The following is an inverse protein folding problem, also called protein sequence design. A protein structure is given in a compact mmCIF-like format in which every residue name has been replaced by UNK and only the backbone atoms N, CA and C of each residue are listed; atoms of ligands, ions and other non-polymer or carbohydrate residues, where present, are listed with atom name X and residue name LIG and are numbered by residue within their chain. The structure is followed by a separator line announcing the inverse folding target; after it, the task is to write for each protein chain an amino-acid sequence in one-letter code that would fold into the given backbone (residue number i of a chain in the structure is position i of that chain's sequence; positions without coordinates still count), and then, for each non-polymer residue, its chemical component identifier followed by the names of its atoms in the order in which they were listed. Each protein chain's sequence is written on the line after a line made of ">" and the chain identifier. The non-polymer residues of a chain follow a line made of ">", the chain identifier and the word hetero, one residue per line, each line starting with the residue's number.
data_IF_312490636135
#
_entry.id   IF_312490636135
#
_cell.length_a   1.000
_cell.length_b   1.000
_cell.length_c   1.000
_cell.angle_alpha   90.00
_cell.angle_beta   90.00
_cell.angle_gamma   90.00
#
_symmetry.space_group_name_H-M   'P 1'
#
loop_
_entity.id
_entity.type
_entity.pdbx_description
1 polymer ?
#
# COMPACT_ATOMS: atom_id res chain seq x y z
N UNK A 1 -9.08 34.51 -3.05
CA UNK A 1 -8.72 33.25 -3.18
C UNK A 1 -8.10 32.64 -1.76
N UNK A 2 -8.88 31.04 -1.25
CA UNK A 2 -9.23 30.83 -0.52
C UNK A 2 -7.68 30.18 0.03
N UNK A 3 -7.27 30.04 0.95
CA UNK A 3 -5.62 29.37 1.35
C UNK A 3 -5.53 27.97 0.57
N UNK A 4 -6.68 27.21 0.63
CA UNK A 4 -6.47 25.90 -0.04
C UNK A 4 -6.18 25.91 -1.73
N UNK A 5 -6.93 27.12 -2.03
CA UNK A 5 -6.76 27.26 -3.55
C UNK A 5 -5.42 27.71 -3.81
N UNK A 6 -5.15 28.66 -2.99
CA UNK A 6 -3.19 28.75 -3.27
C UNK A 6 -2.57 27.75 -3.21
N UNK A 7 -2.29 26.69 -2.09
CA UNK A 7 -1.69 25.54 -1.96
C UNK A 7 -1.73 24.86 -3.33
N UNK A 8 -3.12 24.27 -3.73
CA UNK A 8 -3.05 23.71 -4.87
C UNK A 8 -2.61 24.64 -6.18
N UNK A 9 -2.55 25.87 -6.23
CA UNK A 9 -1.81 26.13 -7.35
C UNK A 9 -0.18 25.91 -7.10
N UNK A 10 0.31 26.32 -6.07
CA UNK A 10 1.50 26.29 -5.70
C UNK A 10 2.40 25.16 -5.98
N UNK A 11 1.56 23.97 -5.50
CA UNK A 11 1.81 22.84 -5.86
C UNK A 11 1.88 22.39 -7.53
N UNK A 12 0.48 22.59 -8.13
CA UNK A 12 0.51 22.30 -9.64
C UNK A 12 1.88 23.49 -10.24
N UNK A 13 2.44 24.42 -9.95
CA UNK A 13 3.83 25.17 -10.26
C UNK A 13 4.54 24.71 -9.97
N UNK A 14 5.03 24.10 -9.01
CA UNK A 14 6.43 23.46 -8.37
C UNK A 14 6.56 21.81 -9.42
N UNK A 15 5.13 21.05 -9.58
CA UNK A 15 4.91 20.10 -10.17
C UNK A 15 4.97 20.01 -11.70
N UNK A 16 4.76 21.27 -12.38
CA UNK A 16 4.98 21.57 -13.70
C UNK A 16 6.58 22.23 -13.73
N UNK A 17 6.98 22.66 -13.05
CA UNK A 17 8.24 23.31 -13.25
C UNK A 17 9.42 22.05 -12.92
N UNK A 18 9.01 20.54 -12.75
CA UNK A 18 9.94 19.45 -12.51
C UNK A 18 9.34 18.66 -14.20
N UNK A 19 7.91 19.15 -14.04
CA UNK A 19 7.52 18.42 -15.90
C UNK A 19 8.75 18.81 -16.68
N UNK A 20 8.43 20.05 -16.83
CA UNK A 20 9.45 21.14 -17.85
C UNK A 20 10.71 20.55 -18.14
N UNK A 21 11.43 20.78 -16.82
CA UNK A 21 13.18 20.30 -16.54
C UNK A 21 13.14 18.50 -17.12
N UNK A 22 11.66 17.96 -17.01
CA UNK A 22 12.05 16.82 -17.40
C UNK A 22 11.92 16.58 -18.89
N UNK A 23 11.03 16.79 -19.15
CA UNK A 23 10.15 16.34 -20.30
C UNK A 23 11.15 16.24 -21.65
N UNK A 24 12.25 17.10 -21.82
CA UNK A 24 13.05 16.85 -22.92
C UNK A 24 13.69 15.34 -22.66
N UNK A 25 14.23 14.74 -21.49
CA UNK A 25 15.09 13.97 -21.00
C UNK A 25 13.81 12.39 -21.64
N UNK A 26 12.05 12.74 -21.30
CA UNK A 26 11.81 11.38 -21.20
C UNK A 26 10.71 11.61 -22.80
N UNK A 27 10.64 12.86 -23.63
CA UNK A 27 10.44 12.83 -24.75
C UNK A 27 10.98 11.85 -26.14
N UNK A 28 12.25 11.47 -25.64
CA UNK A 28 13.34 10.50 -26.45
C UNK A 28 12.52 9.22 -26.24
N UNK A 29 11.69 8.80 -25.12
CA UNK A 29 11.41 7.37 -24.79
C UNK A 29 9.60 7.69 -24.91
N UNK A 30 9.15 8.44 -24.57
CA UNK A 30 7.64 7.99 -24.71
C UNK A 30 6.95 9.27 -25.67
N UNK A 31 5.93 8.89 -26.75
CA UNK A 31 4.97 9.48 -27.43
C UNK A 31 4.28 10.58 -26.43
N UNK A 32 4.14 10.21 -25.42
CA UNK A 32 3.16 11.24 -24.96
C UNK A 32 3.35 10.85 -23.68
N UNK A 33 3.40 12.12 -22.91
CA UNK A 33 3.64 12.38 -21.41
C UNK A 33 2.45 13.62 -20.98
N UNK A 34 1.97 13.34 -19.72
CA UNK A 34 0.90 13.65 -19.14
C UNK A 34 1.47 13.65 -17.63
N UNK A 35 1.20 15.32 -16.80
CA UNK A 35 1.53 15.50 -15.59
C UNK A 35 0.19 14.93 -14.89
N UNK A 36 0.83 14.00 -13.80
CA UNK A 36 -0.77 13.63 -12.65
C UNK A 36 -0.05 14.22 -11.25
N UNK A 37 -1.18 15.23 -11.33
CA UNK A 37 -1.29 15.47 -9.57
C UNK A 37 -1.59 15.07 -8.30
N UNK A 38 -0.81 14.96 -7.59
CA UNK A 38 -1.82 13.73 -6.44
C UNK A 38 -2.12 14.99 -5.26
N UNK A 39 -3.13 15.30 -5.18
CA UNK A 39 -3.67 16.44 -4.44
C UNK A 39 -3.47 16.19 -2.49
N UNK A 40 -2.88 14.89 -2.37
CA UNK A 40 -3.20 14.95 -0.69
C UNK A 40 -1.93 15.06 -0.33
N UNK A 41 -1.06 15.55 -0.81
CA UNK A 41 0.13 16.11 -0.23
C UNK A 41 0.29 17.60 0.63
N UNK A 42 0.32 17.53 1.78
CA UNK A 42 0.24 18.65 2.72
C UNK A 42 1.40 19.79 2.50
N UNK A 43 2.39 19.30 1.59
CA UNK A 43 3.74 19.99 1.60
C UNK A 43 3.81 20.75 0.26
N UNK A 44 4.56 21.56 -0.27
CA UNK A 44 4.38 22.10 -1.17
C UNK A 44 5.42 22.06 -2.54
N UNK A 45 6.21 21.02 -1.73
CA UNK A 45 7.58 20.31 -2.57
C UNK A 45 6.78 18.69 -3.03
N UNK A 46 6.94 18.55 -3.92
CA UNK A 46 6.22 17.36 -4.53
C UNK A 46 7.49 16.40 -3.96
N UNK A 47 7.64 15.00 -3.26
CA UNK A 47 8.38 14.28 -2.98
C UNK A 47 8.14 13.21 -3.99
N UNK A 48 7.09 13.04 -4.76
CA UNK A 48 6.77 11.86 -5.72
C UNK A 48 5.98 12.61 -6.55
N UNK A 49 6.46 12.64 -7.75
CA UNK A 49 5.69 13.01 -9.38
C UNK A 49 5.44 11.91 -9.99
N UNK A 50 4.15 12.18 -10.62
CA UNK A 50 3.69 10.76 -11.30
C UNK A 50 3.33 11.26 -12.60
N UNK A 51 3.68 10.64 -14.05
CA UNK A 51 3.95 11.03 -14.71
C UNK A 51 3.10 9.51 -15.63
N UNK A 52 2.46 10.36 -16.49
CA UNK A 52 2.06 9.22 -17.33
C UNK A 52 2.44 8.92 -18.83
N UNK A 53 2.85 8.32 -19.61
CA UNK A 53 3.89 8.15 -20.58
C UNK A 53 3.35 6.97 -21.13
N UNK A 54 3.14 6.83 -22.52
CA UNK A 54 2.85 6.17 -24.07
C UNK A 54 4.13 5.67 -24.22
N UNK A 55 4.40 4.35 -24.82
CA UNK A 55 6.11 3.83 -25.31
C UNK A 55 5.24 3.59 -26.88
N UNK A 56 6.29 4.12 -27.74
CA UNK A 56 6.30 3.85 -29.15
C UNK A 56 7.13 2.78 -29.27
N UNK A 57 6.52 1.24 -29.15
CA UNK A 57 7.31 0.20 -29.76
C UNK A 57 6.46 -1.41 -29.45
N UNK A 58 5.99 -1.30 -30.51
CA UNK A 58 5.54 -2.92 -30.60
C UNK A 58 4.25 -3.42 -30.03
N UNK A 59 4.23 -2.76 -28.58
CA UNK A 59 2.49 -2.83 -27.78
C UNK A 59 3.10 -1.47 -27.32
N UNK A 60 1.80 -0.40 -26.93
CA UNK A 60 1.53 0.67 -26.65
C UNK A 60 1.36 0.75 -24.95
N UNK A 61 2.13 0.39 -24.21
CA UNK A 61 2.20 -0.02 -22.81
C UNK A 61 1.92 1.37 -22.02
N UNK A 62 0.95 1.85 -21.37
CA UNK A 62 1.17 3.12 -20.43
C UNK A 62 1.50 2.88 -19.28
N UNK A 63 2.51 3.86 -19.28
CA UNK A 63 3.71 3.56 -17.68
C UNK A 63 3.04 4.98 -16.98
N UNK A 64 3.33 4.36 -15.60
CA UNK A 64 3.26 5.78 -14.43
C UNK A 64 5.16 5.72 -14.15
N UNK A 65 5.65 7.15 -14.31
CA UNK A 65 7.00 7.63 -13.58
C UNK A 65 6.68 8.00 -12.12
N UNK A 66 7.34 7.08 -11.08
CA UNK A 66 7.45 7.53 -9.86
C UNK A 66 8.87 8.36 -9.83
N UNK A 67 9.02 9.22 -9.34
CA UNK A 67 9.93 10.16 -9.18
C UNK A 67 10.36 10.41 -7.93
N UNK A 68 11.55 10.01 -7.22
CA UNK A 68 11.95 10.20 -6.02
C UNK A 68 13.11 11.09 -5.48
N UNK A 69 13.34 12.18 -4.30
CA UNK A 69 13.77 12.76 -4.85
C UNK A 69 15.00 12.20 -3.68
N UNK A 70 16.30 12.12 -3.95
CA UNK A 70 17.27 10.99 -3.52
C UNK A 70 17.54 12.23 -1.70
N UNK A 71 17.86 13.33 -2.15
CA UNK A 71 19.05 14.54 -1.61
C UNK A 71 17.76 14.88 -0.25
N UNK A 72 16.69 15.19 -0.58
CA UNK A 72 15.52 15.40 0.44
C UNK A 72 15.26 14.46 1.32
N UNK A 73 15.63 12.81 1.18
CA UNK A 73 14.99 11.72 1.87
C UNK A 73 15.69 11.81 2.47
N UNK A 74 15.41 12.00 4.16
CA UNK A 74 15.67 11.74 5.35
C UNK A 74 15.57 9.75 5.66
N UNK A 75 14.30 9.10 4.76
CA UNK A 75 14.58 7.83 4.99
C UNK A 75 16.11 7.10 4.41
N UNK A 76 16.71 7.64 3.82
CA UNK A 76 18.53 6.95 3.08
C UNK A 76 17.94 5.95 2.35
N UNK A 77 18.13 4.75 2.30
CA UNK A 77 18.04 3.48 1.53
C UNK A 77 16.82 2.73 1.59
N UNK A 78 16.03 3.32 2.20
CA UNK A 78 14.29 3.09 2.16
C UNK A 78 13.63 3.18 0.90
N UNK A 79 13.90 4.22 0.31
CA UNK A 79 13.50 4.38 -0.95
C UNK A 79 13.44 3.46 -1.72
N UNK A 80 14.80 3.02 -1.62
CA UNK A 80 14.91 1.50 -2.34
C UNK A 80 14.18 0.23 -2.71
N UNK A 81 13.76 0.24 -1.14
CA UNK A 81 12.85 -1.37 -1.04
C UNK A 81 11.43 -1.78 -2.16
N UNK A 82 10.88 -0.47 -2.39
CA UNK A 82 9.64 -0.61 -3.21
C UNK A 82 10.00 -0.91 -4.41
N UNK A 83 11.01 -0.47 -5.20
CA UNK A 83 11.84 -1.23 -6.52
C UNK A 83 12.42 -2.44 -6.22
N UNK A 84 12.92 -2.90 -5.15
CA UNK A 84 13.57 -4.10 -4.85
C UNK A 84 12.21 -5.14 -5.04
N UNK A 85 11.75 -4.60 -4.34
CA UNK A 85 10.60 -5.79 -3.65
C UNK A 85 9.50 -6.14 -5.03
N UNK A 86 9.56 -4.81 -5.65
CA UNK A 86 8.44 -5.40 -7.24
C UNK A 86 9.47 -5.69 -8.05
N UNK A 87 10.75 -5.47 -8.30
CA UNK A 87 11.81 -6.50 -8.76
C UNK A 87 11.67 -8.15 -8.61
N UNK A 88 11.74 -8.41 -7.42
CA UNK A 88 11.51 -9.80 -7.10
C UNK A 88 10.57 -10.34 -7.39
N UNK A 89 9.06 -9.50 -7.20
CA UNK A 89 7.87 -9.73 -7.65
C UNK A 89 7.03 -9.36 -9.34
N UNK A 90 8.82 -9.26 -9.93
CA UNK A 90 8.02 -9.17 -11.55
C UNK A 90 7.56 -10.75 -12.23
N UNK A 91 6.86 -9.62 -12.81
CA UNK A 91 5.26 -10.83 -13.46
C UNK A 91 4.46 -11.90 -12.62
N UNK A 92 4.62 -11.05 -11.03
CA UNK A 92 3.89 -11.53 -9.89
C UNK A 92 2.33 -11.05 -10.71
N UNK A 93 1.22 -11.88 -10.67
CA UNK A 93 -0.35 -11.16 -11.00
C UNK A 93 -0.59 -10.33 -9.87
N UNK A 94 -0.58 -10.50 -8.90
CA UNK A 94 -1.31 -10.19 -7.61
C UNK A 94 -0.19 -8.38 -7.28
N UNK A 95 0.57 -8.11 -8.06
CA UNK A 95 1.23 -6.66 -7.95
C UNK A 95 1.62 -5.79 -9.04
N UNK A 96 1.53 -4.92 -9.13
CA UNK A 96 2.20 -3.70 -10.17
C UNK A 96 3.37 -3.93 -10.87
N UNK A 97 3.66 -4.25 -11.98
CA UNK A 97 4.88 -4.51 -12.78
C UNK A 97 5.54 -3.53 -12.91
N UNK A 98 6.97 -3.58 -12.22
CA UNK A 98 8.21 -2.56 -12.41
C UNK A 98 8.44 -2.80 -14.03
N UNK A 99 8.58 -1.87 -15.05
CA UNK A 99 8.82 -1.78 -16.11
C UNK A 99 10.49 -1.80 -16.09
N UNK A 100 10.91 -0.50 -15.55
CA UNK A 100 12.53 -0.16 -15.17
C UNK A 100 12.53 0.58 -14.32
N UNK A 101 13.45 0.84 -13.88
CA UNK A 101 14.66 1.87 -12.98
C UNK A 101 15.77 2.61 -13.36
N UNK A 102 15.82 3.81 -13.12
CA UNK A 102 17.22 4.13 -13.37
C UNK A 102 17.45 6.28 -12.20
N UNK A 103 18.37 6.13 -12.29
CA UNK A 103 18.92 7.84 -11.50
C UNK A 103 18.85 8.53 -12.33
N UNK A 104 18.90 10.12 -12.31
CA UNK A 104 18.69 11.52 -13.10
C UNK A 104 19.43 11.89 -12.41
N UNK A 105 20.16 13.32 -12.86
CA UNK A 105 20.13 14.35 -12.58
C UNK A 105 19.36 15.30 -12.32
N UNK A 106 19.67 16.06 -11.70
CA UNK A 106 18.66 17.63 -12.15
C UNK A 106 19.12 18.56 -12.88
N UNK A 107 20.14 18.38 -13.54
CA UNK A 107 20.40 19.15 -15.12
C UNK A 107 21.79 18.53 -15.65
N UNK A 108 21.79 18.82 -16.88
CA UNK A 108 22.89 18.62 -17.90
C UNK A 108 24.54 18.63 -17.35
N UNK A 109 24.56 19.32 -16.47
CA UNK A 109 25.78 20.24 -15.61
C UNK A 109 26.16 19.14 -14.11
N UNK A 110 25.10 18.96 -13.90
CA UNK A 110 25.26 18.43 -12.56
C UNK A 110 26.16 17.03 -12.62
N UNK A 111 26.96 16.82 -11.74
CA UNK A 111 27.65 15.80 -11.04
C UNK A 111 27.04 14.82 -10.86
N UNK A 112 26.27 15.20 -9.50
CA UNK A 112 25.14 14.24 -8.99
C UNK A 112 23.71 14.03 -9.57
N UNK A 113 23.54 12.28 -9.10
CA UNK A 113 22.49 11.94 -9.01
C UNK A 113 21.44 13.29 -7.79
N UNK A 114 20.20 13.34 -8.40
CA UNK A 114 19.49 14.04 -7.27
C UNK A 114 17.84 12.80 -7.60
N UNK A 115 17.68 12.19 -8.11
CA UNK A 115 16.46 11.64 -8.34
C UNK A 115 16.52 10.41 -8.79
N UNK A 116 15.73 9.39 -8.11
CA UNK A 116 15.68 7.76 -8.61
C UNK A 116 13.98 7.64 -9.22
N UNK A 117 14.53 6.95 -10.44
CA UNK A 117 13.24 7.15 -11.66
C UNK A 117 12.50 5.57 -11.31
N UNK A 118 11.09 5.38 -10.96
CA UNK A 118 10.57 4.45 -11.06
C UNK A 118 9.56 3.70 -12.16
N UNK A 119 10.08 3.61 -13.18
CA UNK A 119 8.63 3.29 -14.23
C UNK A 119 8.21 1.47 -13.79
N UNK A 120 6.40 1.84 -13.77
CA UNK A 120 5.54 1.04 -13.42
C UNK A 120 4.90 0.93 -14.53
N UNK A 121 4.04 -0.08 -15.27
CA UNK A 121 2.88 -0.38 -15.85
C UNK A 121 1.70 0.32 -15.40
N UNK A 122 1.32 0.80 -16.26
CA UNK A 122 -0.28 1.22 -15.51
C UNK A 122 -1.22 0.41 -15.58
N UNK A 123 -1.78 -0.29 -14.42
CA UNK A 123 -3.01 -0.89 -14.64
C UNK A 123 -4.07 -0.75 -14.15
N UNK A 124 -4.97 0.60 -13.93
CA UNK A 124 -5.84 1.25 -14.09
C UNK A 124 -5.79 2.39 -12.88
N UNK A 125 -6.84 2.35 -11.80
CA UNK A 125 -7.32 3.66 -11.08
C UNK A 125 -7.00 2.47 -9.89
N UNK A 126 -6.90 3.78 -8.76
CA UNK A 126 -6.66 2.61 -7.35
C UNK A 126 -7.86 2.62 -6.99
N UNK A 127 -8.11 1.38 -5.97
CA UNK A 127 -9.37 1.40 -5.64
C UNK A 127 -10.44 2.05 -4.73
N UNK A 128 -9.77 3.17 -3.82
CA UNK A 128 -10.56 4.28 -3.49
C UNK A 128 -11.07 5.10 -4.60
N UNK A 129 -10.44 5.25 -5.68
CA UNK A 129 -11.02 6.24 -6.64
C UNK A 129 -12.28 4.80 -7.62
N UNK A 130 -12.21 3.64 -7.40
CA UNK A 130 -12.82 3.02 -8.14
C UNK A 130 -14.35 2.65 -7.39
N UNK A 131 -14.28 2.62 -6.09
CA UNK A 131 -15.42 2.58 -4.58
C UNK A 131 -16.02 4.60 -4.86
N UNK A 132 -15.39 5.11 -5.12
CA UNK A 132 -15.78 6.22 -5.40
C UNK A 132 -17.04 6.92 -6.49
N UNK A 133 -16.64 5.89 -7.79
CA UNK A 133 -16.72 6.24 -9.21
C UNK A 133 -18.25 5.45 -9.20
N UNK A 134 -17.99 3.80 -8.39
CA UNK A 134 -19.07 2.89 -8.58
C UNK A 134 -20.37 3.73 -7.81
N UNK A 135 -19.67 4.38 -6.82
CA UNK A 135 -21.22 4.47 -5.22
C UNK A 135 -21.49 6.04 -6.09
N UNK A 136 -20.68 6.79 -6.28
CA UNK A 136 -21.01 8.61 -6.45
C UNK A 136 -21.17 8.84 -7.96
N UNK A 137 -20.85 7.92 -9.08
CA UNK A 137 -20.88 8.47 -10.70
C UNK A 137 -21.97 7.28 -11.04
N UNK A 138 -21.67 6.13 -10.78
CA UNK A 138 -22.96 4.91 -11.41
C UNK A 138 -23.60 5.28 -10.19
N UNK A 139 -23.78 5.42 -9.28
CA UNK A 139 -24.81 5.65 -8.41
C UNK A 139 -25.70 3.72 -8.43
N UNK A 140 -24.71 3.02 -8.20
CA UNK A 140 -24.94 1.30 -8.29
C UNK A 140 -25.10 1.18 -6.51
N UNK A 141 -26.19 0.95 -6.38
CA UNK A 141 -26.81 0.19 -5.24
C UNK A 141 -25.81 -0.70 -5.02
N UNK A 142 -25.45 -0.74 -3.20
CA UNK A 142 -24.79 -2.26 -3.20
C UNK A 142 -25.47 -3.34 -3.35
N UNK A 143 -25.42 -4.25 -4.31
CA UNK A 143 -26.21 -5.25 -5.26
C UNK A 143 -25.16 -6.60 -5.08
N UNK A 144 -25.62 -8.21 -5.13
CA UNK A 144 -25.07 -8.97 -5.34
C UNK A 144 -24.05 -8.86 -6.12
N UNK A 145 -24.35 -8.17 -7.38
CA UNK A 145 -22.98 -8.24 -7.93
C UNK A 145 -21.56 -7.03 -7.66
N UNK A 146 -21.82 -6.10 -7.08
CA UNK A 146 -20.54 -5.69 -6.32
C UNK A 146 -20.22 -6.26 -4.95
N UNK A 147 -20.60 -7.24 -4.43
CA UNK A 147 -20.59 -7.72 -3.57
C UNK A 147 -19.35 -9.21 -4.11
N UNK A 148 -20.08 -9.54 -4.83
CA UNK A 148 -18.77 -10.47 -5.68
C UNK A 148 -17.42 -9.61 -6.34
N UNK A 149 -17.92 -8.61 -6.55
CA UNK A 149 -16.51 -7.83 -7.43
C UNK A 149 -15.53 -7.73 -6.27
N UNK A 150 -16.33 -6.85 -4.98
CA UNK A 150 -15.06 -6.96 -3.85
C UNK A 150 -14.83 -7.90 -2.82
N UNK A 151 -15.50 -9.70 -2.77
CA UNK A 151 -14.92 -10.58 -2.53
C UNK A 151 -14.06 -10.70 -3.80
N UNK A 152 -14.16 -11.04 -4.82
CA UNK A 152 -12.78 -11.21 -5.92
C UNK A 152 -11.62 -9.78 -5.73
N UNK A 153 -11.65 -9.18 -5.62
CA UNK A 153 -10.75 -7.67 -5.30
C UNK A 153 -10.27 -8.33 -3.96
N UNK A 154 -10.71 -8.66 -2.76
CA UNK A 154 -10.40 -8.95 -1.28
C UNK A 154 -9.33 -10.42 -1.53
N UNK A 155 -9.85 -11.20 -2.07
CA UNK A 155 -9.18 -12.48 -2.44
C UNK A 155 -7.85 -12.47 -3.48
N UNK A 156 -7.75 -11.93 -4.39
CA UNK A 156 -6.43 -11.21 -4.73
C UNK A 156 -5.84 -10.36 -3.72
N UNK A 157 -6.03 -9.29 -3.43
CA UNK A 157 -5.66 -8.69 -2.41
C UNK A 157 -4.65 -9.91 -1.26
N UNK A 158 -5.45 -10.64 -0.74
CA UNK A 158 -5.42 -11.87 -0.05
C UNK A 158 -4.09 -12.77 -0.64
N UNK A 159 -4.22 -13.29 -1.83
CA UNK A 159 -3.35 -14.26 -2.26
C UNK A 159 -1.75 -13.43 -2.66
N UNK A 160 -2.04 -11.95 -2.60
CA UNK A 160 -0.86 -11.09 -2.64
C UNK A 160 -0.03 -11.12 -1.69
N UNK A 161 -0.97 -10.72 -0.09
CA UNK A 161 -0.40 -11.15 0.91
C UNK A 161 0.14 -12.35 1.82
N UNK A 162 -0.19 -13.24 0.93
CA UNK A 162 0.15 -14.98 1.25
C UNK A 162 1.82 -14.76 0.46
N UNK A 163 1.92 -14.37 -0.22
CA UNK A 163 3.36 -14.32 -0.76
C UNK A 163 4.15 -13.96 -0.74
N UNK A 164 4.20 -12.14 0.12
CA UNK A 164 4.71 -11.67 0.85
C UNK A 164 5.34 -12.60 2.14
N UNK A 165 4.01 -13.09 2.71
CA UNK A 165 4.07 -13.70 4.29
C UNK A 165 4.91 -14.87 4.46
N UNK A 166 5.00 -15.70 3.58
CA UNK A 166 5.42 -16.88 3.23
C UNK A 166 7.06 -16.37 3.07
N UNK A 167 7.56 -15.46 2.53
CA UNK A 167 8.79 -14.91 2.44
C UNK A 167 9.36 -14.19 4.08
N UNK A 168 8.75 -14.23 5.11
CA UNK A 168 9.20 -13.50 5.98
C UNK A 168 8.72 -11.68 5.52
N UNK A 169 7.76 -11.30 5.06
CA UNK A 169 7.70 -9.85 4.70
C UNK A 169 6.13 -9.68 5.60
N UNK A 170 6.04 -7.84 5.49
CA UNK A 170 4.47 -7.92 5.54
C UNK A 170 5.08 -6.36 5.04
N UNK A 171 3.52 -5.97 4.39
CA UNK A 171 3.58 -5.14 3.53
C UNK A 171 3.23 -3.61 4.31
N UNK A 172 2.90 -3.90 5.43
CA UNK A 172 2.59 -2.55 6.13
C UNK A 172 2.10 -0.98 5.87
N UNK A 173 1.64 -1.39 4.88
CA UNK A 173 0.67 0.06 4.62
C UNK A 173 -0.08 -0.34 3.54
N UNK A 174 -1.46 -1.70 3.81
CA UNK A 174 -2.54 -2.56 2.42
C UNK A 174 -3.57 -1.12 3.04
N UNK A 175 -4.01 -0.62 2.09
CA UNK A 175 -5.56 0.55 1.65
C UNK A 175 -5.56 0.40 0.62
N UNK A 176 -7.00 1.50 0.52
CA UNK A 176 -7.49 0.94 -1.14
C UNK A 176 -6.90 1.81 -2.10
N UNK A 177 -5.74 3.02 -1.91
CA UNK A 177 -4.86 3.75 -2.11
C UNK A 177 -3.80 2.68 -2.77
N UNK A 178 -3.17 1.90 -2.25
CA UNK A 178 -2.39 1.37 -2.57
C UNK A 178 -2.99 -0.27 -2.89
N UNK A 179 -4.04 -0.41 -3.68
CA UNK A 179 -4.44 -1.19 -4.85
C UNK A 179 -5.25 -0.74 -5.59
N UNK A 180 -4.61 -1.41 -6.76
CA UNK A 180 -5.38 -1.03 -8.24
C UNK A 180 -5.72 -2.00 -8.72
N UNK A 181 -6.82 -1.57 -9.40
CA UNK A 181 -7.83 -2.42 -10.16
C UNK A 181 -8.01 -2.08 -12.08
N UNK A 182 -7.98 -3.40 -12.25
CA UNK A 182 -7.58 -3.32 -13.80
C UNK A 182 -9.10 -3.13 -14.34
N UNK A 183 -9.06 -3.15 -15.46
CA UNK A 183 -10.40 -2.82 -16.74
C UNK A 183 -10.86 -4.28 -16.22
N UNK A 184 -10.40 -5.05 -15.91
CA UNK A 184 -11.14 -7.17 -15.77
C UNK A 184 -11.43 -7.00 -14.52
N UNK A 185 -11.60 -5.94 -13.20
CA UNK A 185 -11.12 -6.12 -11.73
C UNK A 185 -10.82 -7.17 -11.46
N UNK A 186 -9.30 -7.26 -11.91
CA UNK A 186 -7.81 -7.77 -11.24
C UNK A 186 -7.24 -6.90 -10.87
N UNK A 187 -7.07 -7.36 -9.33
CA UNK A 187 -6.68 -6.03 -7.72
C UNK A 187 -4.98 -6.42 -8.11
N UNK A 188 -4.27 -5.59 -7.78
CA UNK A 188 -2.53 -5.82 -7.88
C UNK A 188 -2.64 -4.73 -6.76
N UNK A 189 -1.60 -5.09 -6.07
CA UNK A 189 -1.04 -4.20 -4.82
C UNK A 189 0.14 -3.57 -5.25
N UNK A 190 0.38 -2.46 -4.66
CA UNK A 190 1.42 -1.28 -5.63
C UNK A 190 1.95 -0.68 -4.05
N UNK A 191 3.29 0.21 -3.88
CA UNK A 191 3.55 0.72 -3.09
C UNK A 191 4.05 0.38 -1.70
N UNK A 192 5.21 -0.94 -2.16
CA UNK A 192 5.55 -1.79 -1.30
C UNK A 192 7.02 -1.15 -0.15
N UNK A 193 6.87 0.55 -0.45
CA UNK A 193 7.61 1.29 0.24
C UNK A 193 8.04 0.83 1.58
N UNK A 194 6.64 0.72 2.11
CA UNK A 194 7.14 0.79 3.86
C UNK A 194 6.64 -1.37 4.19
N UNK A 195 6.93 -1.71 3.24
CA UNK A 195 7.35 -3.44 3.23
C UNK A 195 8.30 -3.52 3.63
N UNK A 196 8.67 -4.50 5.22
CA UNK A 196 9.75 -5.02 5.57
C UNK A 196 9.56 -6.30 6.36
N UNK A 197 10.37 -6.56 6.83
CA UNK A 197 10.87 -7.87 7.59
C UNK A 197 10.02 -8.11 8.78
N UNK A 198 9.40 -9.50 8.48
CA UNK A 198 8.68 -9.39 10.43
C UNK A 198 8.73 -9.31 10.76
N UNK A 199 8.03 -8.48 12.08
CA UNK A 199 8.88 -8.85 13.88
C UNK A 199 9.84 -7.18 14.02
N UNK A 200 9.70 -6.41 12.90
CA UNK A 200 10.40 -4.73 12.66
C UNK A 200 9.40 -3.56 13.16
N UNK A 201 10.23 -3.34 13.95
CA UNK A 201 9.52 -2.23 14.40
C UNK A 201 9.36 -1.04 13.82
N UNK A 202 7.92 -0.19 13.02
CA UNK A 202 7.89 0.37 12.41
C UNK A 202 6.81 1.14 12.55
N UNK A 203 6.94 2.49 12.32
CA UNK A 203 5.31 3.96 12.13
C UNK A 203 5.11 4.47 10.95
N UNK A 204 5.54 3.58 10.17
CA UNK A 204 5.54 4.00 8.42
C UNK A 204 4.35 3.33 8.08
N UNK A 205 3.27 4.02 7.72
CA UNK A 205 1.42 3.34 6.99
C UNK A 205 0.56 4.27 7.15
N UNK A 206 -0.53 3.77 7.24
CA UNK A 206 -1.69 4.82 7.32
C UNK A 206 -2.76 4.52 8.22
N UNK A 207 -2.97 5.48 9.43
CA UNK A 207 -3.20 5.46 10.40
C UNK A 207 -4.87 4.67 10.67
N UNK A 208 -5.27 4.66 9.61
CA UNK A 208 -6.61 4.58 9.75
C UNK A 208 -7.01 2.89 9.75
N UNK A 209 -5.69 2.42 9.08
CA UNK A 209 -5.69 1.02 8.49
C UNK A 209 -4.29 -0.14 9.46
N UNK A 210 -3.99 0.93 10.52
CA UNK A 210 -3.16 0.38 11.31
C UNK A 210 -3.91 -0.96 12.27
N UNK A 211 -3.63 -2.23 12.95
CA UNK A 211 -4.35 -2.88 13.95
C UNK A 211 -3.81 -2.29 15.07
N UNK A 212 -4.99 -2.92 16.04
CA UNK A 212 -4.17 -1.89 17.16
C UNK A 212 -3.05 -2.12 17.76
N UNK A 213 -2.24 -3.02 17.53
CA UNK A 213 -1.27 -3.59 17.85
C UNK A 213 -0.11 -2.59 17.49
N UNK A 214 -0.16 -2.35 16.17
CA UNK A 214 0.36 -0.92 14.85
C UNK A 214 0.38 -0.29 15.81
N UNK A 215 -0.78 0.22 16.52
CA UNK A 215 -1.09 2.08 16.80
C UNK A 215 -0.67 1.98 18.15
N UNK A 216 -0.63 0.46 19.11
CA UNK A 216 0.32 0.48 20.19
C UNK A 216 1.63 1.03 20.40
N UNK A 217 2.61 0.88 18.87
CA UNK A 217 3.56 0.86 18.56
C UNK A 217 4.95 -0.47 19.02
N UNK A 218 3.81 -1.67 18.71
CA UNK A 218 4.78 -2.78 18.92
C UNK A 218 5.55 -3.29 16.94
N UNK A 219 6.11 -4.46 17.35
CA UNK A 219 6.63 -4.67 16.15
C UNK A 219 5.21 -5.28 14.68
N UNK A 220 5.60 -4.79 13.50
CA UNK A 220 4.69 -5.29 12.70
C UNK A 220 5.13 -6.72 12.65
N UNK A 221 3.68 -7.49 12.20
CA UNK A 221 3.59 -8.64 11.50
C UNK A 221 2.88 -9.23 10.43
N UNK A 222 2.50 -9.85 9.91
CA UNK A 222 1.89 -10.77 8.98
C UNK A 222 0.15 -10.70 9.17
N UNK A 223 -0.21 -10.55 10.40
CA UNK A 223 -1.27 -10.14 10.91
C UNK A 223 -2.18 -8.91 11.06
N UNK A 224 -0.53 -7.68 11.36
CA UNK A 224 -1.32 -6.22 11.12
C UNK A 224 -1.82 -6.20 9.56
N UNK A 225 -1.02 -6.87 7.96
CA UNK A 225 -1.65 -6.27 7.01
C UNK A 225 -3.29 -7.53 7.13
N UNK A 226 -3.34 -8.50 7.68
CA UNK A 226 -4.62 -9.03 7.62
C UNK A 226 -5.83 -8.11 8.01
N UNK A 227 -5.40 -7.37 9.05
CA UNK A 227 -6.22 -6.38 9.94
C UNK A 227 -6.21 -5.50 9.32
N UNK A 228 -5.45 -4.71 8.33
CA UNK A 228 -5.65 -3.60 7.24
C UNK A 228 -6.57 -4.59 5.84
N UNK A 229 -6.30 -5.92 5.55
CA UNK A 229 -7.54 -5.89 5.01
C UNK A 229 -9.01 -5.99 5.23
N UNK A 230 -9.49 -6.83 6.48
CA UNK A 230 -10.48 -6.59 6.94
C UNK A 230 -11.19 -4.72 6.78
N UNK A 231 -10.30 -3.93 7.48
CA UNK A 231 -10.73 -2.72 7.12
C UNK A 231 -11.16 -2.46 5.99
N UNK A 232 -9.96 -2.50 4.61
CA UNK A 232 -10.54 -2.64 3.06
C UNK A 232 -11.79 -3.18 2.79
N UNK A 233 -12.15 -4.34 3.46
CA UNK A 233 -13.36 -5.17 3.01
C UNK A 233 -14.54 -3.95 3.35
N UNK A 234 -14.16 -3.97 4.79
CA UNK A 234 -15.43 -3.09 5.33
C UNK A 234 -16.20 -1.79 4.61
N UNK A 235 -14.54 -1.21 4.46
CA UNK A 235 -14.96 0.48 3.20
C UNK A 235 -15.40 -0.21 2.10
N UNK A 236 -15.05 -1.35 1.67
CA UNK A 236 -15.49 -1.43 0.02
C UNK A 236 -17.39 -1.99 0.32
N UNK A 237 -17.86 -2.65 1.57
CA UNK A 237 -18.69 -2.67 1.32
C UNK A 237 -19.89 -1.53 2.53
N UNK A 238 -19.61 -0.58 2.97
CA UNK A 238 -19.71 0.54 3.79
C UNK A 238 -18.80 1.77 3.66
N UNK A 239 -18.78 2.74 2.63
CA UNK A 239 -18.21 3.68 1.90
C UNK A 239 -17.96 4.52 3.43
N UNK A 240 -19.33 4.86 4.33
CA UNK A 240 -19.02 5.54 5.23
C UNK A 240 -17.76 5.62 6.24
N UNK A 241 -17.56 4.30 6.27
CA UNK A 241 -16.13 3.60 7.47
C UNK A 241 -14.84 4.51 6.34
N UNK A 242 -14.86 4.77 5.78
CA UNK A 242 -13.33 5.70 4.90
C UNK A 242 -13.84 6.99 5.37
N UNK A 243 -14.48 7.61 5.46
CA UNK A 243 -15.08 9.13 5.73
C UNK A 243 -14.42 9.13 7.61
N UNK A 244 -15.24 8.14 8.26
CA UNK A 244 -14.51 8.02 9.49
C UNK A 244 -13.28 8.04 10.09
N UNK A 245 -12.53 7.10 8.90
CA UNK A 245 -11.21 7.23 9.53
C UNK A 245 -10.51 8.15 9.07
N UNK A 246 -10.52 9.01 8.56
CA UNK A 246 -10.62 10.52 8.07
C UNK A 246 -10.22 11.64 9.62
N UNK A 247 -11.15 10.84 11.00
CA UNK A 247 -11.50 11.90 11.92
C UNK A 247 -10.75 11.59 12.93
N UNK A 248 -9.78 10.31 12.86
CA UNK A 248 -8.77 9.87 13.90
C UNK A 248 -7.76 10.61 14.18
N UNK A 249 -7.75 10.93 15.49
CA UNK A 249 -6.80 12.04 16.34
C UNK A 249 -5.41 11.57 15.81
N UNK A 250 -4.60 13.37 15.78
CA UNK A 250 -3.30 12.46 15.10
C UNK A 250 -2.18 13.27 16.90
N UNK A 251 -2.13 13.44 17.64
CA UNK A 251 -1.63 13.57 18.29
C UNK A 251 -0.78 12.64 19.67
N UNK A 252 -1.66 11.43 19.92
CA UNK A 252 -1.66 10.60 21.05
C UNK A 252 -1.86 9.31 20.51
N UNK A 253 -0.97 7.96 20.43
CA UNK A 253 -1.56 6.86 20.18
C UNK A 253 -2.52 6.02 20.88
N UNK A 254 -2.11 5.78 22.10
CA UNK A 254 -3.43 5.43 23.03
C UNK A 254 -4.74 6.17 22.91
N UNK A 255 -4.76 7.78 22.18
CA UNK A 255 -6.38 8.13 22.13
C UNK A 255 -6.68 7.61 20.48
N UNK A 256 -5.88 7.30 19.52
CA UNK A 256 -5.54 6.79 18.38
C UNK A 256 -6.48 5.54 18.64
N UNK A 257 -5.33 4.58 19.25
CA UNK A 257 -6.18 3.13 19.68
C UNK A 257 -7.53 3.25 20.23
N UNK A 258 -7.81 4.15 21.36
CA UNK A 258 -8.85 4.11 22.17
C UNK A 258 -10.39 4.25 20.72
N UNK A 259 -9.52 5.55 20.28
CA UNK A 259 -10.47 6.24 19.14
C UNK A 259 -11.02 4.89 18.23
N UNK A 260 -10.67 3.82 17.56
CA UNK A 260 -10.69 2.98 16.89
C UNK A 260 -11.56 1.70 17.83
N UNK A 261 -11.07 1.34 18.75
CA UNK A 261 -11.79 0.64 19.88
C UNK A 261 -12.87 0.85 19.89
N UNK A 262 -13.38 2.11 20.78
CA UNK A 262 -14.76 2.97 20.87
C UNK A 262 -15.36 2.55 19.62
N UNK A 263 -14.78 3.35 18.11
CA UNK A 263 -15.92 2.93 17.59
C UNK A 263 -16.52 1.71 16.78
N UNK A 264 -15.27 0.41 16.63
CA UNK A 264 -15.53 -0.12 16.10
C UNK A 264 -15.86 -1.56 17.28
N UNK A 265 -16.09 -1.56 18.69
CA UNK A 265 -16.02 -2.47 19.50
C UNK A 265 -16.71 -1.75 20.25
N UNK A 266 -17.60 -3.24 20.98
CA UNK A 266 -17.98 -3.30 22.61
C UNK A 266 -16.97 -3.85 23.28
N UNK A 267 -16.69 -3.46 24.40
CA UNK A 267 -15.86 -3.94 25.15
C UNK A 267 -16.21 -4.28 26.36
N UNK A 268 -16.56 -5.77 26.83
CA UNK A 268 -16.81 -6.35 27.97
C UNK A 268 -15.37 -6.60 28.85
N UNK A 269 -15.27 -5.83 30.34
CA UNK A 269 -14.29 -6.17 31.05
C UNK A 269 -14.66 -6.51 32.54
N UNK A 270 -14.11 -7.92 32.94
CA UNK A 270 -14.50 -8.46 34.25
C UNK A 270 -13.71 -7.21 35.61
N UNK A 271 -14.82 -6.97 36.41
CA UNK A 271 -13.96 -6.30 37.41
C UNK A 271 -13.30 -4.56 37.15
N UNK A 272 -13.50 -4.05 36.30
CA UNK A 272 -13.38 -2.50 36.18
C UNK A 272 -14.42 -1.80 35.80
N UNK A 273 -14.24 -0.28 36.51
CA UNK A 273 -15.10 0.71 36.18
C UNK A 273 -14.94 1.36 35.02
N UNK A 274 -15.69 2.74 34.72
CA UNK A 274 -15.79 3.37 33.00
C UNK A 274 -14.73 3.98 33.58
N UNK A 275 -14.45 4.37 34.60
CA UNK A 275 -12.75 5.54 34.40
C UNK A 275 -11.78 5.12 34.61
N UNK A 276 -11.41 3.42 34.48
CA UNK A 276 -9.99 2.25 34.75
C UNK A 276 -10.23 2.08 33.26
N UNK A 277 -11.48 1.72 32.20
CA UNK A 277 -11.52 0.72 31.26
C UNK A 277 -10.08 1.17 30.04
N UNK A 278 -10.53 2.28 29.73
CA UNK A 278 -9.71 3.22 28.87
C UNK A 278 -7.86 2.59 29.04
N UNK A 279 -7.72 2.62 30.36
CA UNK A 279 -6.11 2.02 30.61
C UNK A 279 -5.91 0.94 30.05
N UNK A 280 -6.98 -0.39 30.68
CA UNK A 280 -7.31 -1.48 30.68
C UNK A 280 -6.50 -1.90 29.35
N UNK A 281 -7.69 -1.53 28.35
CA UNK A 281 -7.75 -1.40 26.67
C UNK A 281 -6.83 -1.57 26.48
N UNK A 282 -5.77 -0.31 26.92
CA UNK A 282 -4.44 0.12 26.21
C UNK A 282 -3.68 -0.81 26.59
N UNK A 283 -3.50 -1.40 27.82
CA UNK A 283 -2.35 -2.37 28.40
C UNK A 283 -2.54 -3.42 27.92
N UNK A 284 -3.77 -4.31 28.13
CA UNK A 284 -4.10 -5.57 27.18
C UNK A 284 -3.99 -5.67 25.83
N UNK A 285 -3.77 -4.91 24.97
CA UNK A 285 -3.30 -4.72 23.40
C UNK A 285 -1.73 -4.61 23.74
N UNK A 286 -1.18 -3.86 24.26
CA UNK A 286 0.49 -3.64 24.75
C UNK A 286 0.94 -5.49 25.15
N UNK A 287 0.63 -5.30 25.77
CA UNK A 287 0.78 -6.67 26.60
C UNK A 287 0.64 -8.02 26.03
N UNK A 288 -0.48 -7.67 25.37
CA UNK A 288 -1.19 -9.42 24.31
C UNK A 288 -1.85 -10.35 25.35
N UNK A 289 -2.35 -9.62 26.51
CA UNK A 289 -3.20 -9.85 27.42
C UNK A 289 -4.50 -9.59 27.16
N UNK A 290 -5.38 -10.91 27.31
CA UNK A 290 -6.72 -11.08 26.67
C UNK A 290 -7.36 -11.60 27.41
N UNK A 291 -7.32 -11.89 28.12
CA UNK A 291 -7.78 -13.10 30.02
C UNK A 291 -8.74 -12.61 30.32
N UNK A 292 -8.56 -11.16 30.70
CA UNK A 292 -10.08 -10.43 31.13
C UNK A 292 -10.85 -9.26 30.51
N UNK A 293 -10.75 -9.34 29.53
CA UNK A 293 -10.91 -8.37 28.66
C UNK A 293 -11.58 -9.09 27.38
N UNK A 294 -13.17 -9.04 26.68
CA UNK A 294 -13.29 -9.81 25.38
C UNK A 294 -14.23 -7.94 24.36
N UNK A 295 -13.10 -8.22 23.24
CA UNK A 295 -13.96 -7.50 22.23
C UNK A 295 -14.49 -8.06 20.97
N UNK A 296 -15.92 -7.00 20.88
CA UNK A 296 -17.10 -7.97 20.57
C UNK A 296 -17.00 -6.73 19.22
N UNK A 297 -16.77 -7.15 17.79
CA UNK A 297 -17.07 -6.35 16.57
C UNK A 297 -18.84 -5.67 16.44
N UNK A 298 -18.75 -4.40 16.60
CA UNK A 298 -19.94 -3.87 16.17
C UNK A 298 -20.92 -4.07 15.44
N UNK A 299 -22.24 -4.75 15.44
CA UNK A 299 -23.22 -4.92 14.60
C UNK A 299 -23.95 -3.90 13.23
N UNK A 300 -23.77 -2.48 14.23
CA UNK A 300 -24.04 -1.10 13.47
C UNK A 300 -22.84 -0.60 12.15
N UNK A 301 -21.65 -1.48 12.38
CA UNK A 301 -20.51 -1.06 11.50
C UNK A 301 -20.91 -2.04 10.03
N UNK A 302 -21.68 -2.75 9.84
CA UNK A 302 -22.36 -3.77 8.84
C UNK A 302 -23.38 -2.76 8.14
N UNK A 303 -23.52 -2.99 7.15
CA UNK A 303 -24.90 -2.52 6.45
C UNK A 303 -26.18 -3.69 7.26
N UNK A 304 -27.75 -3.28 7.29
CA UNK A 304 -28.84 -4.20 7.39
C UNK A 304 -28.94 -5.25 7.10
N UNK A 305 -28.59 -5.33 5.50
CA UNK A 305 -28.53 -6.50 4.69
C UNK A 305 -27.03 -7.09 4.11
N UNK A 306 -25.97 -6.83 5.15
CA UNK A 306 -24.80 -7.39 4.68
C UNK A 306 -25.16 -8.97 5.25
N UNK A 307 -24.03 -9.41 3.82
CA UNK A 307 -24.22 -11.09 3.64
C UNK A 307 -23.52 -11.72 5.38
N UNK A 308 -23.92 -12.40 5.48
CA UNK A 308 -23.31 -13.20 7.11
C UNK A 308 -22.24 -13.77 6.71
N UNK A 309 -21.19 -14.58 5.68
CA UNK A 309 -20.50 -14.84 5.34
C UNK A 309 -19.27 -13.83 5.31
N UNK A 310 -19.87 -12.43 4.72
CA UNK A 310 -18.88 -11.07 4.94
C UNK A 310 -18.80 -10.36 6.15
N UNK A 311 -19.77 -10.92 6.56
CA UNK A 311 -19.76 -10.60 8.11
C UNK A 311 -18.63 -11.45 9.12
N UNK A 312 -18.93 -12.47 9.18
CA UNK A 312 -17.61 -13.65 9.64
C UNK A 312 -16.58 -13.66 8.82
N UNK A 313 -16.28 -13.02 7.73
CA UNK A 313 -14.33 -12.88 7.46
C UNK A 313 -14.32 -11.56 8.03
N UNK A 314 -15.12 -10.85 7.76
CA UNK A 314 -14.49 -9.09 8.51
C UNK A 314 -14.46 -9.54 9.88
N UNK A 315 -15.28 -9.98 10.43
CA UNK A 315 -14.74 -10.51 12.41
C UNK A 315 -13.83 -10.77 12.64
N UNK A 316 -13.09 -11.84 11.70
CA UNK A 316 -12.38 -13.03 12.12
C UNK A 316 -11.17 -12.53 11.53
N UNK A 317 -11.02 -11.27 10.48
CA UNK A 317 -9.66 -10.28 10.22
C UNK A 317 -9.77 -9.15 11.21
N UNK A 318 -10.77 -8.68 11.58
CA UNK A 318 -10.62 -7.68 12.87
C UNK A 318 -10.40 -8.10 14.08
N UNK A 319 -9.88 -9.47 14.14
CA UNK A 319 -10.00 -10.05 15.85
C UNK A 319 -8.93 -9.27 16.59
N UNK A 320 -9.21 -8.33 17.72
CA UNK A 320 -8.19 -7.87 18.48
C UNK A 320 -6.98 -8.54 18.78
N UNK A 321 -7.19 -10.19 19.10
CA UNK A 321 -6.59 -10.58 19.59
C UNK A 321 -5.34 -11.18 17.87
N UNK A 322 -4.22 -10.75 17.90
CA UNK A 322 -3.46 -11.51 17.03
C UNK A 322 -3.22 -12.79 16.60
N UNK A 323 -3.09 -13.64 17.64
CA UNK A 323 -3.47 -15.43 17.89
C UNK A 323 -4.67 -16.00 16.76
N UNK A 324 -5.48 -15.33 17.05
CA UNK A 324 -7.05 -15.74 16.85
C UNK A 324 -7.27 -14.94 14.89
N UNK A 325 -6.78 -13.94 14.91
CA UNK A 325 -6.67 -12.87 13.77
C UNK A 325 -6.08 -13.97 12.22
N UNK A 326 -7.61 -14.52 11.94
CA UNK A 326 -7.39 -15.11 10.23
C UNK A 326 -6.01 -14.88 9.24
N UNK A 327 -5.04 -15.89 9.17
CA UNK A 327 -3.91 -15.41 8.22
C UNK A 327 -4.57 -15.45 7.04
N UNK A 328 -3.99 -15.14 6.18
CA UNK A 328 -3.87 -15.18 4.67
C UNK A 328 -3.99 -16.43 4.11
N UNK A 329 -3.41 -17.41 4.29
CA UNK A 329 -3.73 -19.28 4.11
C UNK A 329 -5.26 -19.01 4.67
N UNK A 330 -5.20 -19.53 5.77
CA UNK A 330 -6.64 -19.44 6.29
C UNK A 330 -7.94 -18.85 5.42
N UNK A 331 -8.08 -17.65 5.02
CA UNK A 331 -8.91 -16.67 4.16
C UNK A 331 -8.66 -17.32 2.84
N UNK A 332 -7.71 -18.09 2.22
CA UNK A 332 -7.79 -18.04 0.42
C UNK A 332 -8.80 -19.52 0.79
N UNK A 333 -8.32 -20.31 1.83
CA UNK A 333 -9.15 -21.85 1.67
C UNK A 333 -10.59 -21.73 2.20
N UNK A 334 -11.14 -20.38 2.34
CA UNK A 334 -12.36 -20.32 3.02
C UNK A 334 -13.77 -20.91 1.83
N UNK A 335 -14.60 -21.63 2.06
CA UNK A 335 -15.36 -21.96 1.09
C UNK A 335 -16.31 -20.74 0.60
N UNK A 336 -16.38 -19.37 0.92
CA UNK A 336 -16.50 -18.06 0.33
C UNK A 336 -15.84 -18.05 -0.77
N UNK A 337 -14.87 -18.69 -1.35
CA UNK A 337 -13.55 -18.95 -2.17
C UNK A 337 -13.14 -19.42 -3.04
N UNK A 338 -14.27 -20.72 -2.95
CA UNK A 338 -13.80 -21.68 -3.53
C UNK A 338 -13.70 -21.66 -4.81
N UNK A 339 -14.73 -20.92 -5.88
CA UNK A 339 -15.09 -20.19 -7.05
C UNK A 339 -14.12 -19.65 -7.89
N UNK A 340 -12.89 -19.01 -6.75
CA UNK A 340 -11.77 -18.37 -7.04
C UNK A 340 -10.31 -19.40 -7.00
N UNK A 341 -10.26 -20.09 -5.96
CA UNK A 341 -9.35 -21.02 -5.75
C UNK A 341 -8.04 -21.73 -6.90
N UNK A 342 -9.25 -21.94 -7.95
CA UNK A 342 -8.51 -22.26 -9.53
C UNK A 342 -7.90 -21.19 -10.00
N UNK A 343 -7.70 -19.79 -9.66
CA UNK A 343 -7.09 -18.82 -10.01
C UNK A 343 -5.64 -18.59 -9.65
N UNK A 344 -5.77 -19.06 -7.76
CA UNK A 344 -4.43 -19.14 -7.43
C UNK A 344 -3.95 -20.28 -7.60
N UNK A 345 -4.31 -21.54 -8.09
CA UNK A 345 -3.30 -22.84 -8.24
C UNK A 345 -2.30 -22.99 -9.94
N UNK A 346 -3.02 -22.36 -10.70
CA UNK A 346 -2.97 -22.43 -11.46
C UNK A 346 -1.76 -20.74 -12.48
N UNK A 347 -1.05 -20.12 -11.45
CA UNK A 347 -0.44 -19.13 -11.39
C UNK A 347 0.66 -19.54 -10.95
N UNK A 348 2.07 -19.40 -11.19
CA UNK A 348 3.27 -19.50 -10.81
C UNK A 348 3.61 -18.10 -10.17
N UNK A 349 3.30 -17.91 -9.02
CA UNK A 349 3.37 -16.38 -7.56
C UNK A 349 4.52 -16.81 -7.44
N UNK A 350 5.67 -17.12 -7.78
CA UNK A 350 6.67 -17.48 -6.78
C UNK A 350 7.20 -16.03 -6.77
N UNK A 351 7.54 -15.83 -5.72
CA UNK A 351 8.66 -14.60 -5.08
C UNK A 351 9.91 -14.40 -5.46
N UNK A 352 11.33 -13.94 -5.73
CA UNK A 352 12.43 -14.46 -6.18
C UNK A 352 12.95 -13.56 -5.37
N UNK A 353 12.78 -13.45 -4.01
CA UNK A 353 13.57 -12.50 -2.57
C UNK A 353 14.52 -13.53 -1.73
N UNK A 354 15.59 -12.72 -2.03
CA UNK A 354 16.89 -13.24 -1.07
C UNK A 354 16.84 -12.66 0.21
N UNK A 355 17.16 -13.12 1.36
CA UNK A 355 17.42 -12.51 2.55
C UNK A 355 18.80 -11.54 2.51
N UNK A 356 19.86 -12.43 2.16
CA UNK A 356 21.24 -11.65 1.76
C UNK A 356 21.26 -10.27 1.08
N UNK A 357 20.44 -10.43 -0.63
CA UNK A 357 20.48 -8.88 -0.72
C UNK A 357 19.68 -8.07 -0.23
N UNK A 358 18.60 -8.42 0.28
CA UNK A 358 18.13 -7.43 1.49
C UNK A 358 18.54 -6.99 2.47
N UNK A 359 19.59 -7.60 3.06
CA UNK A 359 20.59 -7.22 4.21
C UNK A 359 21.67 -6.28 4.01
N UNK A 360 22.32 -7.14 2.19
CA UNK A 360 23.69 -6.00 1.86
C UNK A 360 23.21 -4.51 1.42
N UNK A 361 21.83 -4.23 1.19
CA UNK A 361 21.19 -2.90 0.71
C UNK A 361 20.64 -2.27 1.84
N UNK A 362 19.96 -2.66 2.77
CA UNK A 362 19.23 -1.82 3.70
C UNK A 362 19.40 -1.99 5.09
N UNK A 363 20.57 -3.06 5.42
CA UNK A 363 20.51 -3.25 7.01
C UNK A 363 21.51 -2.47 7.28
N UNK A 364 22.14 -2.23 6.68
CA UNK A 364 23.95 -1.31 6.94
C UNK A 364 24.51 -0.04 6.96
N UNK A 365 23.37 0.46 5.97
CA UNK A 365 23.70 1.89 5.42
C UNK A 365 22.90 3.05 6.06
N UNK A 366 23.59 3.72 6.84
CA UNK A 366 23.16 4.91 7.39
C UNK A 366 23.33 5.94 6.37
N UNK A 367 24.02 5.91 5.45
CA UNK A 367 24.12 7.62 4.41
C UNK A 367 24.17 6.57 3.04
N UNK A 368 23.02 7.46 1.95
CA UNK A 368 23.25 7.57 0.38
C UNK A 368 24.54 7.65 0.02
N UNK A 369 24.90 6.78 -0.71
CA UNK A 369 26.48 6.67 -1.49
C UNK A 369 26.21 6.65 -2.87
N UNK A 370 26.58 6.92 -3.80
CA UNK A 370 26.33 7.23 -5.39
C UNK A 370 26.45 5.96 -5.74
N UNK A 371 28.04 5.59 -5.39
CA UNK A 371 28.01 3.78 -6.11
C UNK A 371 27.38 2.90 -5.77
N UNK A 372 27.32 2.64 -4.40
CA UNK A 372 25.88 1.33 -3.82
C UNK A 372 24.66 1.91 -4.61
N UNK A 373 23.91 3.40 -5.16
CA UNK A 373 23.14 3.15 -5.96
C UNK A 373 23.18 2.32 -7.42
N UNK A 374 24.66 2.96 -8.20
CA UNK A 374 24.56 2.13 -9.69
C UNK A 374 24.76 0.98 -9.36
N UNK A 375 25.40 0.03 -8.56
CA UNK A 375 25.44 -0.83 -7.74
C UNK A 375 23.93 -1.82 -7.90
N UNK A 376 23.02 -0.92 -6.96
CA UNK A 376 21.88 -1.45 -6.70
C UNK A 376 20.80 -1.94 -8.07
N UNK A 377 21.37 -0.15 -8.87
CA UNK A 377 20.55 -0.49 -10.23
C UNK A 377 20.82 -1.26 -10.86
N UNK A 378 22.31 -1.89 -11.35
CA UNK A 378 23.23 -2.65 -11.75
C UNK A 378 22.23 -4.37 -11.96
N UNK A 379 22.43 -4.55 -10.40
CA UNK A 379 21.65 -5.60 -9.44
C UNK A 379 20.72 -6.26 -9.96
N UNK A 380 19.90 -4.78 -9.86
CA UNK A 380 17.99 -5.15 -10.12
C UNK A 380 18.06 -5.51 -11.54
N UNK A 381 18.63 -4.63 -12.11
CA UNK A 381 18.37 -4.59 -13.82
C UNK A 381 19.07 -6.10 -14.26
N UNK A 382 19.99 -6.35 -14.07
CA UNK A 382 20.70 -8.05 -14.31
C UNK A 382 19.69 -8.89 -13.79
N UNK A 383 19.51 -9.37 -12.35
CA UNK A 383 18.35 -10.36 -11.92
C UNK A 383 17.53 -10.74 -12.12
N UNK A 384 16.46 -9.09 -12.44
CA UNK A 384 15.31 -9.29 -12.20
C UNK A 384 14.16 -8.96 -13.50
N UNK A 385 14.83 -7.39 -13.83
CA UNK A 385 14.68 -6.71 -15.06
C UNK A 385 14.63 -7.03 -16.73
N UNK A 386 16.04 -7.92 -16.64
CA UNK A 386 16.77 -8.04 -17.83
C UNK A 386 16.58 -7.34 -19.01
N UNK A 387 16.72 -7.53 -20.17
CA UNK A 387 16.86 -6.26 -21.17
C UNK A 387 16.44 -4.91 -20.86
N UNK A 388 16.79 -3.95 -20.95
CA UNK A 388 15.75 -2.91 -20.67
C UNK A 388 15.29 -2.14 -21.05
N UNK A 389 14.05 -1.69 -21.52
CA UNK A 389 13.18 -0.79 -22.36
C UNK A 389 14.23 0.14 -22.95
N UNK A 390 15.35 0.54 -22.12
CA UNK A 390 16.12 1.95 -22.54
C UNK A 390 17.87 1.35 -22.26
N UNK A 391 18.21 0.51 -23.46
CA UNK A 391 19.54 -0.02 -23.93
C UNK A 391 20.47 0.77 -24.16
N UNK A 392 20.43 2.12 -24.19
CA UNK A 392 21.40 3.07 -24.75
C UNK A 392 21.79 3.92 -23.27
N UNK A 393 22.29 3.66 -22.72
CA UNK A 393 23.58 4.37 -21.30
C UNK A 393 22.54 5.76 -21.46
N UNK A 394 21.66 5.35 -20.29
CA UNK A 394 21.13 6.92 -19.73
C UNK A 394 21.62 8.06 -19.19
N UNK A 395 23.71 7.64 -19.02
CA UNK A 395 24.68 8.25 -18.11
C UNK A 395 25.19 9.83 -18.75
#
# INVERSE_FOLDING_TARGET
>A
MSIEQNKSQKFKEAAQKYFDKFIWYYKKYFSWIYLVYNEDEENYIPKRITFLGEKDNIEKIQVILKLINIKDNKQGYNILKEPYFLACLKKNRYFIEIVDLFPSKDSKDSKDFKFFNIILRNEGPDLKSFIIYYKYVLKIDYNNLFENISRHIIFQVVCGLKILHEKGLSHNNIKPQNIVISGTHKAKICDLGSADIINTVSNIGTLGYYSPQAMAGKKRTAEDDMYAVGIVFLELLNVEIGIFLKDIPKDNKKKQLLHIINKFYDVECENYNENTIDNVIYHSILKDNYEYIKFKLKENIFRPDENEENKALIKNLLEIDPSKRMKAEEVINLPLFKDLHYEFENNNTDMKYDNEDYKKYFKNQKKYKEDILKDFIEDIREKFIGKTLFDENPY
#
